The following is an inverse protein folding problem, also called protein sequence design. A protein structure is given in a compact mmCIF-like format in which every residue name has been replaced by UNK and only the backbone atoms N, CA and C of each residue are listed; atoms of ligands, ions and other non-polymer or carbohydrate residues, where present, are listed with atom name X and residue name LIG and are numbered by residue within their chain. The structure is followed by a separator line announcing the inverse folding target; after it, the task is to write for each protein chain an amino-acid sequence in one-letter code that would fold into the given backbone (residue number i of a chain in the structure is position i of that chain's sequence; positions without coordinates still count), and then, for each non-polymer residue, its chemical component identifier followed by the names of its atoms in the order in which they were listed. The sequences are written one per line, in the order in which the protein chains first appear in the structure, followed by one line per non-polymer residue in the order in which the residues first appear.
data_IF_477424669231
#
_entry.id   IF_477424669231
#
_cell.length_a   1.000
_cell.length_b   1.000
_cell.length_c   1.000
_cell.angle_alpha   90.00
_cell.angle_beta   90.00
_cell.angle_gamma   90.00
#
_symmetry.space_group_name_H-M   'P 1'
#
loop_
_entity.id
_entity.type
_entity.pdbx_description
1 polymer ?
#
# COMPACT_ATOMS: atom_id res chain seq x y z
N UNK A 1 -24.20 -12.30 4.29
CA UNK A 1 -23.05 -12.28 3.31
C UNK A 1 -23.59 -12.00 2.01
N UNK A 2 -23.56 -11.29 1.53
CA UNK A 2 -24.50 -11.50 -0.03
C UNK A 2 -23.48 -10.28 -0.99
N UNK A 3 -24.20 -10.85 -2.58
CA UNK A 3 -23.38 -9.32 -3.14
C UNK A 3 -24.02 -7.86 -3.48
N UNK A 4 -23.69 -7.13 -2.66
CA UNK A 4 -24.12 -5.46 -2.65
C UNK A 4 -23.62 -4.82 -3.84
N UNK A 5 -22.17 -4.86 -3.70
CA UNK A 5 -21.68 -3.65 -4.70
C UNK A 5 -20.62 -4.62 -4.76
N UNK A 6 -20.55 -5.08 -6.06
CA UNK A 6 -19.57 -6.43 -6.74
C UNK A 6 -18.81 -5.45 -7.80
N UNK A 7 -17.23 -5.74 -7.72
CA UNK A 7 -16.52 -5.37 -8.80
C UNK A 7 -16.05 -6.25 -10.15
N UNK A 8 -17.34 -7.15 -10.59
CA UNK A 8 -17.22 -7.52 -11.53
C UNK A 8 -16.75 -9.27 -11.27
N UNK A 9 -15.37 -9.49 -11.78
CA UNK A 9 -14.94 -10.80 -11.84
C UNK A 9 -14.34 -10.70 -10.52
N UNK A 10 -13.78 -9.87 -10.06
CA UNK A 10 -12.66 -9.47 -8.88
C UNK A 10 -13.23 -10.27 -7.29
N UNK A 11 -12.20 -11.40 -7.47
CA UNK A 11 -12.43 -12.41 -6.59
C UNK A 11 -11.88 -11.60 -5.23
N UNK A 12 -13.02 -11.38 -4.42
CA UNK A 12 -12.73 -10.06 -3.01
C UNK A 12 -13.99 -10.23 -2.10
N UNK A 13 -13.69 -9.85 -1.42
CA UNK A 13 -14.70 -9.43 -0.05
C UNK A 13 -14.74 -8.38 0.60
N UNK A 14 -16.06 -7.30 1.00
CA UNK A 14 -15.96 -5.97 1.72
C UNK A 14 -16.51 -6.28 3.14
N UNK A 15 -16.15 -5.62 4.36
CA UNK A 15 -16.61 -5.01 5.36
C UNK A 15 -16.79 -4.09 5.58
N UNK A 16 -18.09 -3.82 5.99
CA UNK A 16 -18.66 -2.38 5.90
C UNK A 16 -18.55 -2.43 7.65
N UNK A 17 -18.39 -1.46 8.12
CA UNK A 17 -19.17 -1.13 9.95
C UNK A 17 -19.53 0.66 9.95
N UNK A 18 -20.68 0.24 10.22
CA UNK A 18 -21.04 1.59 10.11
C UNK A 18 -21.63 1.90 11.73
N UNK A 19 -21.10 2.94 12.35
CA UNK A 19 -21.77 3.12 13.63
C UNK A 19 -23.61 3.52 13.80
N UNK A 20 -24.26 2.94 13.99
CA UNK A 20 -25.63 3.53 14.47
C UNK A 20 -26.20 3.67 15.47
N UNK A 21 -27.49 4.47 15.53
CA UNK A 21 -27.91 5.02 16.79
C UNK A 21 -29.61 4.41 16.56
N UNK A 22 -30.68 4.52 17.60
CA UNK A 22 -32.19 4.26 17.80
C UNK A 22 -32.83 4.57 16.47
N UNK A 23 -32.35 6.14 15.96
CA UNK A 23 -33.20 6.08 14.57
C UNK A 23 -32.48 6.00 13.09
N UNK A 24 -31.39 5.71 13.09
CA UNK A 24 -31.09 5.18 11.65
C UNK A 24 -31.12 3.64 11.93
N UNK A 25 -31.11 2.52 12.87
CA UNK A 25 -31.68 1.25 13.03
C UNK A 25 -33.32 1.01 12.54
N UNK A 26 -34.15 2.39 12.91
CA UNK A 26 -34.95 2.35 12.97
C UNK A 26 -35.48 2.39 11.11
N UNK A 27 -34.65 3.59 10.42
CA UNK A 27 -34.65 3.67 9.28
C UNK A 27 -33.98 2.33 8.53
N UNK A 28 -33.00 1.40 8.96
CA UNK A 28 -32.32 0.73 8.43
C UNK A 28 -33.49 -0.62 8.25
N UNK A 29 -33.69 -0.70 9.22
CA UNK A 29 -35.28 -1.38 8.94
C UNK A 29 -36.37 -0.96 8.51
N UNK A 30 -36.66 -0.61 8.33
CA UNK A 30 -37.97 0.54 7.43
C UNK A 30 -38.46 -0.58 6.77
N UNK A 31 -39.34 -0.60 5.95
CA UNK A 31 -39.53 -1.35 4.64
C UNK A 31 -39.01 -0.85 3.36
N UNK A 32 -38.99 -0.78 2.40
CA UNK A 32 -38.05 -0.42 1.32
C UNK A 32 -38.76 -1.56 0.00
N UNK A 33 -38.23 -0.74 -0.96
CA UNK A 33 -38.71 -1.12 -2.15
C UNK A 33 -37.29 -1.62 -3.36
N UNK A 34 -36.69 -1.16 -2.66
CA UNK A 34 -35.46 -1.28 -3.08
C UNK A 34 -34.91 -2.59 -3.25
N UNK A 35 -34.62 -3.48 -4.55
CA UNK A 35 -34.23 -4.18 -5.14
C UNK A 35 -33.19 -5.71 -4.53
N UNK A 36 -31.92 -4.79 -4.29
CA UNK A 36 -31.39 -5.95 -3.44
C UNK A 36 -31.23 -4.91 -1.95
N UNK A 37 -32.04 -4.47 -1.48
CA UNK A 37 -31.70 -4.43 0.09
C UNK A 37 -32.47 -5.21 1.38
N UNK A 38 -31.12 -6.39 1.22
CA UNK A 38 -31.55 -7.31 2.35
C UNK A 38 -31.47 -6.87 3.35
N UNK A 39 -33.01 -7.29 3.99
CA UNK A 39 -33.36 -6.99 5.31
C UNK A 39 -32.01 -7.93 6.59
N UNK A 40 -31.69 -6.78 7.74
CA UNK A 40 -30.76 -7.29 8.57
C UNK A 40 -31.35 -8.60 9.10
N UNK A 41 -30.57 -9.51 9.18
CA UNK A 41 -31.26 -10.51 9.58
C UNK A 41 -30.22 -10.66 10.96
N UNK A 42 -31.60 -10.63 12.26
CA UNK A 42 -31.40 -10.12 13.85
C UNK A 42 -30.62 -11.83 14.24
N UNK A 43 -29.30 -12.22 13.92
CA UNK A 43 -28.68 -13.24 14.55
C UNK A 43 -28.23 -12.88 15.75
N UNK A 44 -28.89 -14.02 16.89
CA UNK A 44 -28.25 -13.78 17.91
C UNK A 44 -27.08 -15.06 18.22
N UNK A 45 -25.78 -13.85 18.08
CA UNK A 45 -24.84 -14.60 18.18
C UNK A 45 -24.94 -15.83 19.29
N UNK A 46 -25.03 -17.05 19.51
CA UNK A 46 -24.50 -17.96 20.08
C UNK A 46 -23.63 -17.59 21.09
N UNK A 47 -23.23 -17.61 21.81
CA UNK A 47 -22.27 -17.16 23.28
C UNK A 47 -21.45 -18.32 23.21
N UNK A 48 -20.33 -18.35 22.69
CA UNK A 48 -19.11 -18.40 23.40
C UNK A 48 -17.94 -17.05 23.16
N UNK A 49 -18.07 -16.50 24.09
CA UNK A 49 -17.49 -15.55 24.22
C UNK A 49 -15.58 -16.11 24.27
N UNK A 50 -14.95 -15.96 22.89
CA UNK A 50 -13.93 -16.63 23.03
C UNK A 50 -13.24 -14.96 22.95
N UNK A 51 -12.94 -14.46 24.08
CA UNK A 51 -12.09 -13.84 24.27
C UNK A 51 -10.74 -14.31 23.99
N UNK A 52 -9.86 -13.65 22.71
CA UNK A 52 -8.78 -13.86 22.46
C UNK A 52 -8.01 -12.23 23.40
N UNK A 53 -6.78 -12.76 23.97
CA UNK A 53 -5.71 -11.69 23.73
C UNK A 53 -5.80 -10.63 22.89
N UNK A 54 -5.99 -9.36 22.90
CA UNK A 54 -5.24 -8.76 21.76
C UNK A 54 -4.10 -9.27 21.47
N UNK A 55 -3.41 -9.65 19.82
CA UNK A 55 -2.16 -9.93 20.32
C UNK A 55 -1.31 -8.12 20.62
N UNK A 56 -0.21 -8.70 22.13
CA UNK A 56 0.52 -7.33 22.24
C UNK A 56 1.17 -6.98 20.51
N UNK A 57 1.06 -6.07 20.42
CA UNK A 57 1.63 -5.53 19.03
C UNK A 57 3.66 -5.43 19.66
N UNK A 58 3.96 -6.20 18.91
CA UNK A 58 5.13 -6.72 19.05
C UNK A 58 5.78 -5.78 19.65
N UNK A 59 6.78 -5.58 20.79
CA UNK A 59 7.85 -4.52 21.20
C UNK A 59 8.73 -4.16 19.85
N UNK A 60 8.26 -3.03 19.80
CA UNK A 60 8.93 -2.33 18.57
C UNK A 60 9.84 -2.49 18.80
N UNK A 61 10.94 -3.33 17.56
CA UNK A 61 11.92 -3.66 18.02
C UNK A 61 13.18 -2.45 18.49
N UNK A 62 14.48 -2.60 19.03
CA UNK A 62 14.85 -1.59 19.72
C UNK A 62 15.35 -0.61 18.47
N UNK A 63 15.21 0.17 18.38
CA UNK A 63 16.04 1.17 17.63
C UNK A 63 17.16 1.05 17.88
N UNK A 64 18.34 1.05 16.93
CA UNK A 64 19.81 1.07 16.76
C UNK A 64 19.53 2.80 17.19
N UNK A 65 20.75 3.00 18.36
CA UNK A 65 20.80 4.16 18.73
C UNK A 65 21.03 5.23 17.36
N UNK A 66 20.21 6.78 17.07
CA UNK A 66 20.47 6.87 15.72
C UNK A 66 21.48 8.41 16.17
N UNK A 67 22.61 8.28 16.94
CA UNK A 67 23.64 8.54 17.16
C UNK A 67 25.11 8.15 16.11
N UNK A 68 24.60 6.91 15.46
CA UNK A 68 26.06 6.32 15.00
C UNK A 68 26.24 6.10 13.30
N UNK A 69 25.04 6.74 12.67
CA UNK A 69 25.06 7.00 11.00
C UNK A 69 24.58 8.48 10.86
N UNK A 70 25.41 9.35 10.18
CA UNK A 70 24.96 10.69 9.50
C UNK A 70 23.55 10.00 8.68
N UNK A 71 22.66 10.79 8.67
CA UNK A 71 21.64 10.67 7.66
C UNK A 71 21.86 11.10 5.93
N UNK A 72 21.94 10.13 5.38
CA UNK A 72 22.16 10.00 3.44
C UNK A 72 21.09 11.33 2.80
N UNK A 73 22.05 12.69 3.02
CA UNK A 73 21.20 13.45 2.42
C UNK A 73 20.55 13.24 0.74
N UNK A 74 21.04 12.27 0.25
CA UNK A 74 20.31 11.43 -0.70
C UNK A 74 18.91 10.96 -0.73
N UNK A 75 18.60 10.11 0.34
CA UNK A 75 17.29 9.76 0.54
C UNK A 75 16.05 10.77 0.29
N UNK A 76 16.48 12.00 0.88
CA UNK A 76 15.55 13.00 1.31
C UNK A 76 15.11 13.50 -0.37
N UNK A 77 16.57 13.91 -1.18
CA UNK A 77 16.34 14.50 -2.13
C UNK A 77 15.50 13.10 -3.19
N UNK A 78 15.59 12.17 -3.26
CA UNK A 78 15.04 11.33 -4.22
C UNK A 78 13.66 11.37 -3.94
N UNK A 79 13.26 10.87 -2.63
CA UNK A 79 11.89 11.34 -2.24
C UNK A 79 11.33 12.48 -2.52
N UNK A 80 12.01 13.77 -1.93
CA UNK A 80 11.44 15.11 -3.05
C UNK A 80 11.38 14.78 -4.69
N UNK A 81 12.22 14.45 -5.12
CA UNK A 81 12.02 14.32 -6.73
C UNK A 81 10.94 13.37 -6.71
N UNK A 82 10.54 12.49 -6.12
CA UNK A 82 10.16 11.28 -6.51
C UNK A 82 8.27 11.81 -6.08
N UNK A 83 8.06 12.66 -5.45
CA UNK A 83 7.28 13.04 -4.77
C UNK A 83 6.39 14.66 -5.74
N UNK A 84 7.38 15.15 -6.31
CA UNK A 84 7.33 16.04 -7.47
C UNK A 84 7.23 15.87 -8.87
N UNK A 85 7.57 14.36 -8.74
CA UNK A 85 6.71 13.86 -10.24
C UNK A 85 5.77 13.22 -10.37
N UNK A 86 5.59 12.45 -9.42
CA UNK A 86 4.01 12.28 -9.18
C UNK A 86 2.69 13.65 -9.24
N UNK A 87 3.05 14.42 -8.11
CA UNK A 87 2.38 15.58 -8.62
C UNK A 87 2.08 16.28 -10.34
N UNK A 88 3.40 16.62 -10.41
CA UNK A 88 3.43 17.28 -12.03
C UNK A 88 2.54 15.83 -12.74
N UNK A 89 2.58 15.04 -12.34
CA UNK A 89 1.43 13.83 -13.57
C UNK A 89 0.16 13.84 -13.12
N UNK A 90 -0.44 14.10 -12.21
CA UNK A 90 -1.44 14.21 -11.36
C UNK A 90 -2.02 14.22 -12.69
N UNK A 91 -2.51 14.72 -13.69
CA UNK A 91 -3.90 15.36 -14.23
C UNK A 91 -3.78 14.19 -15.27
N UNK A 92 -2.37 14.15 -15.58
CA UNK A 92 -2.17 13.18 -17.13
C UNK A 92 -2.29 11.76 -16.57
N UNK A 93 -2.15 11.27 -15.25
CA UNK A 93 -2.31 10.41 -14.93
C UNK A 93 -4.35 10.05 -14.28
N UNK A 94 -4.50 11.18 -14.55
CA UNK A 94 -6.22 10.94 -14.43
C UNK A 94 -6.74 10.79 -15.51
N UNK A 95 -5.78 11.49 -16.76
CA UNK A 95 -6.61 11.62 -18.18
C UNK A 95 -6.54 9.84 -18.90
N UNK A 96 -5.44 9.14 -18.47
CA UNK A 96 -5.00 8.23 -18.84
C UNK A 96 -6.18 7.18 -17.76
N UNK A 97 -6.20 7.48 -16.80
CA UNK A 97 -7.13 6.29 -16.30
C UNK A 97 -8.10 6.61 -16.70
N UNK A 98 -9.22 7.88 -16.88
CA UNK A 98 -10.65 8.09 -17.47
C UNK A 98 -11.33 7.18 -18.26
N UNK A 99 -10.13 7.16 -19.52
CA UNK A 99 -10.04 6.29 -20.49
C UNK A 99 -10.29 4.29 -19.77
N UNK A 100 -9.86 3.85 -18.93
CA UNK A 100 -10.03 2.72 -19.27
C UNK A 100 -10.40 1.97 -17.35
N UNK A 101 -10.85 3.04 -16.45
CA UNK A 101 -10.67 3.53 -14.88
C UNK A 101 -12.03 4.49 -14.65
N UNK A 102 -11.89 4.91 -13.24
CA UNK A 102 -12.78 6.11 -12.93
C UNK A 102 -12.11 6.80 -12.89
N UNK A 103 -10.30 7.31 -13.49
CA UNK A 103 -10.10 8.69 -13.21
C UNK A 103 -9.07 9.31 -12.41
N UNK A 104 -9.40 8.59 -11.17
CA UNK A 104 -8.64 9.03 -10.01
C UNK A 104 -6.66 8.66 -9.42
N UNK A 105 -6.63 7.96 -10.35
CA UNK A 105 -5.22 7.32 -10.31
C UNK A 105 -4.26 8.38 -9.96
N UNK A 106 -4.02 9.45 -10.53
CA UNK A 106 -3.48 10.39 -10.40
C UNK A 106 -3.60 11.08 -9.26
N UNK A 107 -4.68 11.42 -8.84
CA UNK A 107 -5.56 11.96 -7.47
C UNK A 107 -4.62 11.12 -6.21
N UNK A 108 -5.00 10.11 -6.48
CA UNK A 108 -4.48 8.79 -5.54
C UNK A 108 -2.90 8.77 -5.64
N UNK A 109 -1.87 9.01 -6.25
CA UNK A 109 -0.69 9.25 -6.26
C UNK A 109 -0.41 10.81 -5.77
N UNK A 110 -1.07 11.56 -6.10
CA UNK A 110 -0.78 13.07 -5.43
C UNK A 110 -0.91 13.00 -3.67
N UNK A 111 -1.92 12.18 -3.32
CA UNK A 111 -2.24 12.18 -1.92
C UNK A 111 -1.27 11.50 -1.36
N UNK A 112 -0.45 10.02 -1.39
CA UNK A 112 0.51 9.60 -1.25
C UNK A 112 1.95 10.46 -1.34
N UNK A 113 2.11 11.51 -2.50
CA UNK A 113 3.14 12.52 -2.54
C UNK A 113 3.06 13.50 -1.42
N UNK A 114 2.06 14.34 -0.96
CA UNK A 114 1.46 15.55 -0.18
C UNK A 114 2.30 14.40 1.12
N UNK A 115 1.19 12.90 1.91
CA UNK A 115 1.46 12.39 2.80
C UNK A 115 2.97 12.22 3.15
N UNK A 116 3.95 11.96 1.97
CA UNK A 116 5.36 11.75 2.53
C UNK A 116 6.27 12.65 2.14
N UNK A 117 5.67 13.96 1.92
CA UNK A 117 5.97 15.53 1.97
C UNK A 117 6.34 15.87 3.38
N UNK A 118 5.35 16.06 4.01
CA UNK A 118 4.33 16.57 5.41
C UNK A 118 5.19 15.38 6.11
N UNK A 119 5.04 13.89 6.05
CA UNK A 119 6.31 12.90 6.72
C UNK A 119 7.81 13.51 6.49
N UNK A 120 8.11 14.03 5.70
CA UNK A 120 9.43 14.15 5.43
C UNK A 120 9.83 15.68 5.90
N UNK A 121 8.84 16.38 6.76
CA UNK A 121 8.85 17.76 7.23
C UNK A 121 8.60 17.67 8.66
N UNK A 122 7.92 16.36 9.23
CA UNK A 122 7.28 16.47 10.50
C UNK A 122 8.45 15.76 11.56
N UNK A 123 9.19 14.76 11.05
CA UNK A 123 10.07 13.42 11.52
C UNK A 123 11.57 13.94 10.90
N UNK A 124 12.63 13.47 11.79
CA UNK A 124 13.75 13.35 11.15
C UNK A 124 13.67 11.73 10.10
N UNK A 125 14.36 11.36 8.70
CA UNK A 125 14.70 10.39 8.11
C UNK A 125 15.07 9.67 8.90
N UNK A 126 14.55 8.33 8.76
CA UNK A 126 15.33 6.93 9.57
C UNK A 126 16.50 6.79 8.42
N UNK A 127 17.74 6.56 8.86
CA UNK A 127 19.05 6.13 8.57
C UNK A 127 19.19 4.84 7.69
N UNK A 128 18.83 4.22 7.81
CA UNK A 128 18.47 2.77 7.30
C UNK A 128 17.79 2.41 6.18
N UNK A 129 17.82 2.14 5.09
CA UNK A 129 17.05 1.96 4.14
C UNK A 129 15.82 0.92 4.67
N UNK A 130 15.91 -0.04 5.43
CA UNK A 130 14.59 -0.81 5.68
C UNK A 130 13.83 -0.25 6.76
N UNK A 131 14.12 1.07 7.40
CA UNK A 131 13.63 1.50 8.49
C UNK A 131 12.21 2.17 7.63
N UNK A 132 13.32 3.01 6.49
CA UNK A 132 12.59 4.17 5.68
C UNK A 132 11.29 3.13 4.91
N UNK A 133 11.85 2.13 4.17
CA UNK A 133 10.86 1.48 3.73
C UNK A 133 9.75 1.00 4.47
N UNK A 134 9.90 0.54 5.52
CA UNK A 134 8.62 -0.24 6.81
C UNK A 134 7.78 1.03 7.19
N UNK A 135 8.62 1.95 7.00
CA UNK A 135 7.80 3.83 7.32
C UNK A 135 7.04 4.21 6.76
N UNK A 136 7.37 4.29 4.96
CA UNK A 136 6.83 4.77 3.95
C UNK A 136 5.64 3.33 3.46
N UNK A 137 5.88 2.23 3.77
CA UNK A 137 5.10 1.10 3.59
C UNK A 137 3.37 1.44 4.69
N UNK A 138 3.80 1.93 6.24
CA UNK A 138 2.35 2.00 6.62
C UNK A 138 2.06 3.43 6.66
N UNK A 139 2.77 4.53 6.10
CA UNK A 139 2.21 5.53 5.45
C UNK A 139 1.54 5.70 4.43
N UNK A 140 1.94 5.34 3.32
CA UNK A 140 1.15 4.84 2.10
C UNK A 140 0.05 4.06 2.52
N UNK A 141 -0.51 2.80 3.44
CA UNK A 141 -1.22 1.76 3.95
C UNK A 141 -2.29 2.57 4.37
N UNK A 142 -1.75 3.92 5.03
CA UNK A 142 -2.84 4.43 5.82
C UNK A 142 -3.29 5.67 5.07
N UNK A 143 -2.82 6.22 4.69
CA UNK A 143 -2.26 7.69 3.79
C UNK A 143 -2.60 7.76 2.00
N UNK A 144 -2.33 6.46 1.19
CA UNK A 144 -3.00 6.13 0.17
C UNK A 144 -4.14 5.52 0.02
N UNK A 145 -5.04 6.00 -1.03
CA UNK A 145 -6.68 5.40 -1.22
C UNK A 145 -6.26 4.51 -1.97
N UNK A 146 -7.65 3.76 -2.32
CA UNK A 146 -7.60 2.26 -3.28
C UNK A 146 -6.58 1.13 -3.08
N UNK A 147 -6.52 0.28 -4.46
CA UNK A 147 -6.08 -0.58 -4.23
C UNK A 147 -4.43 -0.45 -4.28
N UNK A 148 -4.36 0.50 -5.29
CA UNK A 148 -2.50 1.11 -5.33
C UNK A 148 -1.74 0.88 -3.90
N UNK A 149 -2.69 1.74 -2.80
CA UNK A 149 -2.26 1.83 -1.30
C UNK A 149 -1.94 0.67 -1.32
N UNK A 150 -2.33 -0.50 -0.88
CA UNK A 150 -2.37 -2.01 -0.80
C UNK A 150 -1.62 -2.35 -1.18
N UNK A 151 -1.17 -2.08 -2.40
CA UNK A 151 0.06 -2.86 -3.30
C UNK A 151 1.09 -2.17 -2.81
N UNK A 152 1.57 -0.71 -2.75
CA UNK A 152 2.80 0.03 -2.61
C UNK A 152 3.11 -0.21 -1.22
N UNK A 153 2.40 -0.24 -0.43
CA UNK A 153 2.24 -0.79 0.82
C UNK A 153 3.26 -2.73 1.21
N UNK A 154 2.19 -3.00 0.54
CA UNK A 154 2.85 -4.26 0.28
C UNK A 154 4.24 -4.78 0.05
N UNK A 155 4.36 -4.00 -1.24
CA UNK A 155 5.76 -3.92 -1.94
C UNK A 155 6.93 -3.38 -1.43
N UNK A 156 6.76 -2.16 -0.45
CA UNK A 156 7.46 -1.54 0.52
C UNK A 156 8.05 -2.45 1.96
N UNK A 157 7.07 -3.36 2.33
CA UNK A 157 7.26 -4.25 3.63
C UNK A 157 7.62 -5.37 3.09
N UNK A 158 7.91 -5.99 1.86
CA UNK A 158 8.60 -7.31 1.42
C UNK A 158 10.20 -6.68 1.14
N UNK A 159 9.93 -5.42 0.56
CA UNK A 159 11.19 -5.16 0.04
C UNK A 159 12.05 -4.31 1.04
N UNK A 160 11.50 -3.67 2.10
CA UNK A 160 12.56 -3.95 3.35
C UNK A 160 12.78 -5.03 4.03
N UNK A 161 12.78 -6.38 3.91
CA UNK A 161 13.53 -7.50 4.61
C UNK A 161 15.24 -7.83 4.01
N UNK A 162 15.24 -7.94 2.86
CA UNK A 162 16.42 -8.06 2.24
C UNK A 162 17.63 -6.86 2.64
N UNK A 163 16.84 -5.28 3.03
CA UNK A 163 17.83 -4.61 3.49
C UNK A 163 18.27 -4.44 4.59
N UNK A 164 17.50 -5.27 5.64
CA UNK A 164 17.62 -5.66 7.26
C UNK A 164 18.70 -5.72 7.33
N UNK A 165 20.12 -5.99 6.35
CA UNK A 165 21.52 -6.58 6.89
C UNK A 165 22.09 -6.21 6.32
N UNK A 166 22.02 -5.75 5.24
CA UNK A 166 22.93 -5.17 3.81
C UNK A 166 22.20 -4.41 3.10
N UNK A 167 23.11 -3.20 2.64
CA UNK A 167 22.46 -2.10 2.09
C UNK A 167 22.95 -1.85 0.50
N UNK A 168 23.95 -3.08 0.74
CA UNK A 168 24.49 -2.74 -1.35
C UNK A 168 23.58 -3.08 -2.27
N UNK A 169 23.87 -3.01 -3.79
CA UNK A 169 23.52 -3.09 -4.49
C UNK A 169 22.69 -4.55 -4.95
N UNK A 170 23.61 -5.93 -4.01
CA UNK A 170 23.06 -6.84 -3.94
C UNK A 170 21.67 -6.89 -3.30
N UNK A 171 21.38 -6.80 -2.13
CA UNK A 171 20.38 -6.33 -1.24
C UNK A 171 19.41 -5.62 -1.75
N UNK A 172 19.56 -4.38 -2.56
CA UNK A 172 18.62 -3.57 -3.25
C UNK A 172 17.68 -4.26 -4.82
N UNK A 173 18.65 -5.39 -5.35
CA UNK A 173 17.96 -5.72 -6.23
C UNK A 173 17.37 -6.79 -5.89
N UNK A 174 17.54 -7.57 -4.36
CA UNK A 174 16.91 -8.54 -3.98
C UNK A 174 15.52 -8.24 -3.11
N UNK A 175 15.56 -6.72 -2.46
CA UNK A 175 14.61 -5.69 -2.49
C UNK A 175 13.56 -5.99 -3.07
N UNK A 176 14.04 -5.35 -4.40
CA UNK A 176 13.07 -4.66 -5.76
C UNK A 176 12.14 -6.33 -5.97
N UNK A 177 13.10 -7.36 -6.22
CA UNK A 177 12.43 -8.63 -6.60
C UNK A 177 11.51 -9.24 -5.19
N UNK A 178 11.88 -9.36 -3.97
CA UNK A 178 10.71 -9.61 -3.20
C UNK A 178 9.54 -8.28 -2.55
N UNK A 179 9.55 -7.23 -3.47
CA UNK A 179 8.69 -6.11 -3.34
C UNK A 179 7.83 -7.07 -4.68
N UNK A 180 8.13 -7.00 -5.68
CA UNK A 180 7.36 -7.53 -7.08
C UNK A 180 7.08 -9.21 -6.44
N UNK A 181 7.54 -9.74 -6.24
CA UNK A 181 6.87 -11.45 -6.10
C UNK A 181 6.03 -11.17 -5.06
N UNK A 182 5.82 -9.65 -3.60
CA UNK A 182 4.38 -9.76 -3.22
C UNK A 182 3.81 -9.08 -3.67
N UNK A 183 3.63 -8.14 -4.39
CA UNK A 183 2.77 -7.64 -5.55
C UNK A 183 1.89 -8.57 -6.20
N UNK A 184 2.63 -9.50 -6.99
CA UNK A 184 1.75 -10.70 -7.72
C UNK A 184 1.52 -12.07 -7.07
N UNK A 185 2.12 -11.69 -5.96
CA UNK A 185 1.35 -13.16 -4.97
C UNK A 185 -0.20 -13.18 -4.21
N UNK A 186 0.21 -11.56 -3.47
CA UNK A 186 -1.30 -10.80 -3.42
C UNK A 186 -2.14 -9.90 -4.39
N UNK A 187 -1.43 -9.32 -5.18
CA UNK A 187 -2.53 -8.75 -6.17
C UNK A 187 -3.07 -9.61 -7.54
N UNK A 188 -1.98 -10.46 -7.81
CA UNK A 188 -2.83 -11.82 -7.85
C UNK A 188 -2.52 -11.06 -9.98
N UNK A 189 -1.82 -9.99 -10.40
CA UNK A 189 -1.52 -9.59 -11.78
C UNK A 189 -0.09 -10.73 -11.76
N UNK A 190 0.30 -10.46 -13.64
CA UNK A 190 1.65 -10.64 -13.88
C UNK A 190 1.98 -9.95 -14.83
N UNK A 191 3.43 -10.02 -15.01
CA UNK A 191 3.70 -9.29 -16.32
C UNK A 191 3.30 -9.71 -17.51
N UNK A 192 2.63 -8.42 -18.04
CA UNK A 192 1.90 -8.74 -19.26
C UNK A 192 0.87 -8.03 -19.47
N UNK A 193 0.32 -7.96 -17.51
CA UNK A 193 -1.44 -7.85 -17.22
C UNK A 193 -1.56 -6.15 -17.57
N UNK A 194 -0.56 -5.21 -17.87
CA UNK A 194 -0.43 -4.07 -18.08
C UNK A 194 -1.31 -3.16 -16.86
N UNK A 195 -0.24 -3.41 -15.87
CA UNK A 195 -0.17 -3.29 -14.30
C UNK A 195 1.24 -2.12 -14.16
N UNK A 196 0.90 -1.23 -13.55
CA UNK A 196 2.11 -0.78 -12.45
C UNK A 196 3.08 -2.08 -12.87
N UNK A 197 3.17 -3.42 -12.29
CA UNK A 197 3.85 -4.37 -12.88
C UNK A 197 4.63 -4.66 -13.78
N UNK A 198 4.57 -3.80 -14.92
CA UNK A 198 5.26 -4.29 -16.26
C UNK A 198 6.13 -3.35 -15.95
N UNK A 199 6.12 -1.96 -15.74
CA UNK A 199 7.41 -0.75 -15.18
C UNK A 199 8.03 -1.40 -14.21
N UNK A 200 7.75 -1.61 -13.21
CA UNK A 200 8.51 -2.27 -12.02
C UNK A 200 9.75 -3.81 -12.82
N UNK A 201 8.92 -4.59 -13.43
CA UNK A 201 9.77 -5.41 -13.75
C UNK A 201 10.85 -5.51 -14.63
N UNK A 202 10.37 -4.17 -15.60
CA UNK A 202 11.20 -3.77 -16.37
C UNK A 202 12.08 -3.37 -15.48
N UNK A 203 12.10 -2.39 -15.16
CA UNK A 203 13.33 -1.65 -14.20
C UNK A 203 13.94 -3.22 -13.45
N UNK A 204 13.70 -4.13 -12.71
CA UNK A 204 14.12 -4.89 -11.76
C UNK A 204 14.73 -5.96 -12.63
N UNK A 205 14.87 -6.18 -13.90
CA UNK A 205 16.00 -6.79 -14.66
C UNK A 205 17.03 -5.75 -15.22
N UNK A 206 16.69 -4.26 -15.85
CA UNK A 206 17.70 -3.28 -15.38
C UNK A 206 18.61 -3.24 -14.45
N UNK A 207 18.43 -3.56 -12.85
CA UNK A 207 19.08 -3.53 -11.88
C UNK A 207 19.55 -4.57 -11.41
N UNK A 208 19.06 -5.77 -12.33
CA UNK A 208 20.13 -7.39 -11.72
C UNK A 208 21.01 -7.34 -12.93
N UNK A 209 20.93 -6.58 -14.21
CA UNK A 209 21.81 -6.56 -14.98
C UNK A 209 22.96 -5.79 -14.62
N UNK A 210 22.93 -4.77 -13.28
CA UNK A 210 24.26 -3.72 -13.29
C UNK A 210 25.03 -4.51 -11.93
N UNK A 211 24.30 -6.04 -11.16
CA UNK A 211 25.27 -6.82 -10.48
C UNK A 211 26.24 -7.59 -11.17
N UNK A 212 25.88 -7.88 -12.20
CA UNK A 212 26.68 -8.84 -13.49
C UNK A 212 27.24 -7.75 -14.37
N UNK A 213 28.74 -7.04 -14.20
CA UNK A 213 29.06 -6.29 -14.76
C UNK A 213 29.21 -7.01 -16.03
N UNK A 214 28.42 -6.63 -17.46
CA UNK A 214 29.11 -7.12 -19.03
C UNK A 214 30.21 -6.67 -19.05
N UNK A 215 30.68 -8.56 -19.10
CA UNK A 215 32.18 -8.78 -19.41
C UNK A 215 31.95 -8.19 -21.15
N UNK A 216 32.62 -6.75 -21.22
CA UNK A 216 32.48 -6.20 -22.31
C UNK A 216 33.85 -5.65 -22.81
#
# INVERSE_FOLDING_TARGET
VGSFMTALEMAGVSLTLLQVDEELLILLDSDTTAVAWSKPVRMSVTRQKRQRAVPQECCKEEEPDPAKVPPSPHMRLILECVCSKMLSLQEQLNDLDRAAGDGDCGNTHAQAAIAIQNWLDAKPLPQRPYQLFSSLAKLLLEKMGGSSGALYGLFLTAAAQPLRTDDDLAAWSLAMDAGINAMMRYGGAVPGDRTMLDSLWAAAKELKALKTPKAD
#
